data_IF_105648408912
#
_entry.id   IF_105648408912
#
_cell.length_a   1.000
_cell.length_b   1.000
_cell.length_c   1.000
_cell.angle_alpha   90.00
_cell.angle_beta   90.00
_cell.angle_gamma   90.00
#
_symmetry.space_group_name_H-M   'P 1'
#
loop_
_entity.id
_entity.type
_entity.pdbx_description
1 polymer ?
#
# COMPACT_ATOMS: atom_id res chain seq x y z
N UNK A 1 12.75 -8.56 -31.48
CA UNK A 1 12.58 -8.74 -30.63
C UNK A 1 11.48 -9.96 -30.42
N UNK A 2 11.73 -11.38 -29.71
CA UNK A 2 10.26 -12.20 -29.31
C UNK A 2 9.22 -11.80 -29.64
N UNK A 3 8.47 -12.35 -29.39
CA UNK A 3 6.46 -12.15 -28.99
C UNK A 3 6.45 -13.33 -28.80
N UNK A 4 5.21 -13.16 -27.93
CA UNK A 4 4.57 -13.92 -27.13
C UNK A 4 3.21 -14.45 -27.72
N UNK A 5 2.94 -13.92 -28.97
CA UNK A 5 1.88 -14.60 -29.33
C UNK A 5 1.76 -15.69 -30.18
N UNK A 6 3.01 -16.31 -30.59
CA UNK A 6 3.45 -17.59 -30.74
C UNK A 6 4.71 -18.69 -30.35
N UNK A 7 4.25 -18.88 -29.40
CA UNK A 7 5.13 -19.71 -28.17
C UNK A 7 4.50 -21.23 -28.72
N UNK A 8 5.59 -21.79 -29.70
CA UNK A 8 5.06 -23.41 -29.38
C UNK A 8 6.28 -24.44 -29.18
N UNK A 9 7.42 -23.90 -28.43
CA UNK A 9 8.62 -24.89 -27.48
C UNK A 9 9.11 -24.10 -26.55
N UNK A 10 9.43 -24.76 -25.57
CA UNK A 10 10.18 -24.39 -24.50
C UNK A 10 11.49 -25.27 -24.45
N UNK A 11 12.63 -24.56 -24.20
CA UNK A 11 13.83 -25.59 -23.97
C UNK A 11 14.10 -24.76 -22.35
N UNK A 12 14.93 -26.12 -21.59
CA UNK A 12 15.62 -25.89 -20.88
C UNK A 12 17.21 -26.42 -21.19
N UNK A 13 18.46 -25.82 -20.98
CA UNK A 13 19.59 -25.65 -21.49
C UNK A 13 20.20 -25.71 -19.58
N UNK A 14 20.52 -27.31 -19.52
CA UNK A 14 21.73 -27.18 -18.19
C UNK A 14 22.73 -27.49 -18.88
N UNK A 15 23.74 -27.08 -20.12
CA UNK A 15 25.01 -27.51 -20.31
C UNK A 15 25.75 -25.55 -19.92
N UNK A 16 25.78 -25.11 -18.83
CA UNK A 16 26.24 -23.98 -18.25
C UNK A 16 26.44 -24.18 -16.86
N UNK A 17 27.84 -23.76 -16.46
CA UNK A 17 28.23 -23.57 -15.06
C UNK A 17 27.44 -22.43 -14.53
N UNK A 18 27.04 -21.82 -12.89
CA UNK A 18 26.65 -21.08 -12.50
C UNK A 18 27.19 -19.50 -12.88
N UNK A 19 28.24 -19.95 -13.11
CA UNK A 19 28.89 -18.65 -13.46
C UNK A 19 28.41 -18.22 -15.54
N UNK A 20 27.92 -18.91 -15.94
CA UNK A 20 27.78 -18.69 -17.35
C UNK A 20 28.45 -19.62 -18.19
N UNK A 21 29.68 -19.77 -17.59
CA UNK A 21 30.95 -20.47 -18.59
C UNK A 21 30.22 -21.94 -19.45
N UNK A 22 30.35 -22.58 -20.24
CA UNK A 22 29.89 -23.94 -20.95
C UNK A 22 30.38 -25.22 -20.49
N UNK A 23 29.39 -25.96 -19.78
CA UNK A 23 29.56 -27.68 -19.12
C UNK A 23 29.31 -28.34 -19.68
N UNK A 24 29.64 -29.19 -20.47
CA UNK A 24 28.98 -30.45 -20.74
C UNK A 24 28.32 -31.94 -20.29
N UNK A 25 28.80 -31.66 -19.00
CA UNK A 25 28.79 -32.62 -17.81
C UNK A 25 27.25 -31.98 -17.28
N UNK A 26 26.30 -33.23 -17.79
CA UNK A 26 24.45 -33.23 -17.37
C UNK A 26 24.51 -33.63 -15.65
N UNK A 27 23.39 -33.20 -15.44
CA UNK A 27 23.14 -33.00 -13.65
C UNK A 27 21.54 -33.92 -14.09
N UNK A 28 20.91 -33.90 -13.15
CA UNK A 28 19.56 -33.88 -13.26
C UNK A 28 18.64 -32.97 -12.49
N UNK A 29 17.16 -32.76 -13.46
CA UNK A 29 16.47 -31.52 -12.99
C UNK A 29 15.35 -31.93 -12.97
N UNK A 30 14.56 -31.42 -11.88
CA UNK A 30 12.96 -32.71 -11.57
C UNK A 30 12.47 -31.16 -12.32
N UNK A 31 11.07 -30.91 -12.45
CA UNK A 31 10.28 -29.94 -12.94
C UNK A 31 8.88 -29.98 -12.52
N UNK A 32 8.27 -28.92 -11.99
CA UNK A 32 6.80 -29.48 -11.82
C UNK A 32 5.97 -27.86 -12.49
N UNK A 33 4.54 -28.05 -12.37
CA UNK A 33 4.29 -26.35 -12.24
C UNK A 33 4.64 -25.58 -13.38
N UNK A 34 5.41 -26.06 -14.51
CA UNK A 34 5.18 -24.72 -15.93
C UNK A 34 4.13 -24.65 -16.59
N UNK A 35 3.95 -23.32 -16.35
CA UNK A 35 2.81 -23.04 -16.76
C UNK A 35 2.53 -21.44 -17.08
N UNK A 36 2.15 -20.89 -18.80
CA UNK A 36 2.06 -19.58 -18.68
C UNK A 36 0.72 -19.23 -17.81
N UNK A 37 1.43 -17.98 -17.03
CA UNK A 37 -0.06 -17.31 -15.73
C UNK A 37 -0.69 -16.24 -16.82
N UNK A 38 -1.39 -15.72 -16.27
CA UNK A 38 -2.07 -14.54 -16.57
C UNK A 38 -2.34 -13.94 -15.02
N UNK A 39 -1.82 -13.28 -15.07
CA UNK A 39 -1.69 -11.97 -13.93
C UNK A 39 -2.71 -11.78 -13.08
N UNK A 40 -3.63 -12.37 -12.62
CA UNK A 40 -5.18 -12.15 -12.22
C UNK A 40 -5.62 -10.88 -11.97
N UNK A 41 -5.20 -10.21 -11.34
CA UNK A 41 -5.31 -8.96 -10.88
C UNK A 41 -5.16 -7.59 -11.95
N UNK A 42 -5.68 -7.60 -12.75
CA UNK A 42 -6.02 -6.51 -13.83
C UNK A 42 -6.78 -5.53 -13.24
N UNK A 43 -7.72 -5.38 -11.46
CA UNK A 43 -8.83 -4.99 -10.96
C UNK A 43 -8.56 -3.63 -11.43
N UNK A 44 -9.29 -2.53 -11.40
CA UNK A 44 -8.68 -1.24 -10.98
C UNK A 44 -9.49 -0.85 -9.74
N UNK A 45 -9.57 -1.98 -8.75
CA UNK A 45 -10.54 -1.63 -7.76
C UNK A 45 -10.00 -2.63 -7.02
N UNK A 46 -9.97 -2.32 -5.90
CA UNK A 46 -9.71 -3.74 -4.42
C UNK A 46 -10.94 -4.69 -4.81
N UNK A 47 -10.88 -6.47 -4.42
CA UNK A 47 -11.39 -6.89 -4.66
C UNK A 47 -11.84 -7.80 -3.37
N UNK A 48 -11.23 -7.44 -2.08
CA UNK A 48 -10.75 -8.01 -1.02
C UNK A 48 -10.36 -6.72 -0.05
N UNK A 49 -10.79 -6.77 0.94
CA UNK A 49 -9.97 -5.81 2.41
C UNK A 49 -9.11 -6.45 2.98
N UNK A 50 -8.33 -5.62 3.27
CA UNK A 50 -6.95 -5.86 4.21
C UNK A 50 -7.37 -6.81 5.06
N UNK A 51 -5.94 -7.64 5.81
CA UNK A 51 -6.07 -8.35 6.94
C UNK A 51 -6.47 -7.68 7.84
N UNK A 52 -7.17 -8.00 8.66
CA UNK A 52 -7.75 -7.43 10.30
C UNK A 52 -6.71 -6.77 11.15
N UNK A 53 -5.80 -6.01 11.76
CA UNK A 53 -4.98 -5.43 12.74
C UNK A 53 -5.15 -6.50 13.95
N UNK A 54 -3.40 -6.53 14.62
CA UNK A 54 -3.70 -7.32 15.62
C UNK A 54 -3.14 -6.50 16.41
N UNK A 55 -3.09 -5.62 16.54
CA UNK A 55 -2.52 -4.69 17.60
C UNK A 55 -3.20 -4.64 18.64
N UNK A 56 -3.19 -4.64 19.92
CA UNK A 56 -4.46 -3.93 20.84
C UNK A 56 -5.17 -2.98 20.99
N UNK A 57 -6.07 -2.82 20.54
CA UNK A 57 -6.98 -1.34 20.55
C UNK A 57 -6.44 -0.28 21.74
N UNK A 58 -5.77 -0.52 22.53
CA UNK A 58 -5.35 0.46 23.81
C UNK A 58 -4.13 0.63 23.73
N UNK A 59 -3.36 0.36 22.54
CA UNK A 59 -2.55 0.63 21.81
C UNK A 59 -2.16 1.04 20.27
N UNK A 60 -3.61 1.88 20.50
CA UNK A 60 -3.77 2.36 18.89
C UNK A 60 -4.64 3.48 18.82
N UNK A 61 -4.58 4.62 18.41
CA UNK A 61 -4.84 5.77 18.10
C UNK A 61 -5.22 5.80 16.42
N UNK A 62 -6.77 4.99 16.44
CA UNK A 62 -7.68 4.70 15.22
C UNK A 62 -8.16 6.18 14.22
N UNK A 63 -7.54 6.33 13.00
CA UNK A 63 -8.11 7.90 11.93
C UNK A 63 -9.27 7.20 11.56
N UNK A 64 -8.78 5.47 10.57
CA UNK A 64 -9.93 4.97 9.91
C UNK A 64 -9.61 3.77 10.16
N UNK A 65 -10.75 2.72 10.40
CA UNK A 65 -10.51 1.02 10.79
C UNK A 65 -12.07 0.54 11.40
N UNK A 66 -12.33 -0.80 10.56
CA UNK A 66 -13.52 -1.19 11.24
C UNK A 66 -13.28 -2.59 11.94
N UNK A 67 -12.03 -2.06 12.49
CA UNK A 67 -11.28 -2.96 13.49
C UNK A 67 -11.03 -2.10 14.74
N UNK A 68 -11.27 -1.05 14.83
CA UNK A 68 -11.04 0.05 16.41
C UNK A 68 -11.77 1.01 15.83
N UNK A 69 -11.99 1.73 17.10
CA UNK A 69 -12.84 2.96 17.52
C UNK A 69 -11.98 4.16 16.91
N UNK A 70 -12.74 4.65 15.80
CA UNK A 70 -11.61 5.66 15.38
C UNK A 70 -11.93 7.39 15.72
N UNK A 71 -11.07 8.00 16.00
CA UNK A 71 -11.07 9.50 16.51
C UNK A 71 -12.07 10.26 15.54
N UNK A 72 -12.39 11.64 16.09
CA UNK A 72 -13.01 12.03 15.49
C UNK A 72 -12.37 12.88 14.29
N UNK A 73 -13.07 12.35 12.97
CA UNK A 73 -12.13 12.40 11.58
C UNK A 73 -13.06 13.03 10.58
N UNK A 74 -12.62 14.18 9.67
CA UNK A 74 -13.02 14.56 8.64
C UNK A 74 -12.06 14.23 7.69
N UNK A 75 -12.67 13.30 6.71
CA UNK A 75 -12.00 12.51 5.61
C UNK A 75 -11.88 13.39 4.60
N UNK A 76 -12.40 14.39 4.57
CA UNK A 76 -12.72 15.22 2.86
C UNK A 76 -12.50 16.35 3.23
N UNK A 77 -11.73 17.16 3.91
CA UNK A 77 -11.91 18.52 3.88
C UNK A 77 -11.41 19.38 2.76
N UNK A 78 -11.58 20.23 2.39
CA UNK A 78 -11.58 21.26 1.06
C UNK A 78 -10.04 21.80 0.90
N UNK A 79 -9.34 21.20 0.08
CA UNK A 79 -7.98 21.51 0.61
C UNK A 79 -7.51 22.09 -1.05
N UNK A 80 -7.60 23.55 -1.03
CA UNK A 80 -6.99 24.47 -2.34
C UNK A 80 -7.76 23.75 -3.78
N UNK A 81 -6.52 23.34 -4.65
CA UNK A 81 -6.79 22.89 -5.73
C UNK A 81 -6.91 20.87 -6.13
N UNK A 82 -6.97 20.13 -4.52
CA UNK A 82 -7.54 19.04 -4.96
C UNK A 82 -8.53 18.59 -5.84
N UNK A 83 -8.07 17.36 -6.94
CA UNK A 83 -9.40 17.13 -7.41
C UNK A 83 -9.97 15.64 -7.32
N UNK A 84 -9.71 15.13 -5.45
CA UNK A 84 -9.74 13.71 -5.61
C UNK A 84 -11.24 13.68 -4.73
N UNK A 85 -11.82 12.51 -4.85
CA UNK A 85 -13.17 12.47 -4.81
C UNK A 85 -13.50 11.61 -3.87
N UNK A 86 -13.23 11.77 -2.26
CA UNK A 86 -13.31 10.85 -1.21
C UNK A 86 -14.67 10.11 -0.92
N UNK A 87 -14.58 8.50 -0.78
CA UNK A 87 -15.59 7.88 -0.15
C UNK A 87 -14.92 7.20 0.89
N UNK A 88 -15.75 7.08 2.25
CA UNK A 88 -15.01 6.56 3.38
C UNK A 88 -15.47 5.31 3.53
N UNK A 89 -17.03 4.87 2.63
CA UNK A 89 -18.31 3.87 3.07
C UNK A 89 -17.45 3.06 1.35
N UNK A 90 -16.82 3.51 0.81
CA UNK A 90 -16.70 1.99 -0.26
C UNK A 90 -16.11 0.75 0.11
N UNK A 91 -17.13 -0.54 -0.18
CA UNK A 91 -16.87 -1.32 0.22
C UNK A 91 -16.66 -2.18 -1.23
N UNK A 92 -15.21 -3.21 -1.17
CA UNK A 92 -14.66 -3.99 -1.88
C UNK A 92 -15.53 -5.41 -2.04
N UNK A 93 -16.00 -5.29 -1.15
CA UNK A 93 -16.76 -7.27 -0.94
C UNK A 93 -18.10 -6.58 -1.17
N UNK A 94 -19.22 -6.70 -1.98
CA UNK A 94 -20.29 -6.08 -1.42
C UNK A 94 -21.26 -7.30 -1.04
N UNK A 95 -20.76 -8.19 -0.38
CA UNK A 95 -21.35 -9.30 0.11
C UNK A 95 -21.35 -9.00 1.72
N UNK A 96 -20.63 -8.17 2.24
CA UNK A 96 -19.91 -7.86 3.50
C UNK A 96 -20.05 -6.73 3.72
N UNK A 97 -21.03 -6.20 4.78
CA UNK A 97 -21.82 -4.77 4.69
C UNK A 97 -20.74 -4.10 6.47
N UNK A 98 -19.88 -4.74 6.57
CA UNK A 98 -19.08 -4.05 7.91
C UNK A 98 -17.49 -3.81 7.67
N UNK A 99 -17.09 -4.14 6.50
CA UNK A 99 -15.61 -4.14 5.58
C UNK A 99 -15.47 -2.61 4.60
N UNK A 100 -15.86 -1.72 4.89
CA UNK A 100 -15.18 -0.48 4.34
C UNK A 100 -14.15 0.27 4.12
N UNK A 101 -13.95 0.82 3.20
CA UNK A 101 -11.95 1.17 3.23
C UNK A 101 -12.95 2.81 2.62
N UNK A 102 -11.77 3.22 2.79
CA UNK A 102 -11.68 4.82 2.45
C UNK A 102 -10.80 4.73 1.17
N UNK A 103 -11.63 5.11 0.25
CA UNK A 103 -11.34 5.48 -1.07
C UNK A 103 -11.58 6.38 -1.83
N UNK A 104 -9.90 6.87 -2.55
CA UNK A 104 -9.53 8.19 -2.98
C UNK A 104 -9.59 8.48 -4.28
N UNK A 105 -11.00 8.07 -5.04
CA UNK A 105 -10.97 8.69 -6.68
C UNK A 105 -10.72 9.94 -7.04
N UNK A 106 -9.92 9.87 -8.70
CA UNK A 106 -9.38 11.30 -9.40
C UNK A 106 -8.23 11.75 -8.46
N UNK A 107 -7.65 10.70 -7.11
CA UNK A 107 -6.64 11.19 -6.35
C UNK A 107 -5.03 11.94 -7.16
N UNK A 108 -5.54 13.38 -6.41
CA UNK A 108 -4.34 14.33 -6.72
C UNK A 108 -3.12 14.41 -5.16
N UNK A 109 -4.24 14.46 -4.50
CA UNK A 109 -3.45 14.80 -2.73
C UNK A 109 -5.14 14.77 -2.48
N UNK A 110 -5.05 14.48 -0.78
CA UNK A 110 -5.77 14.69 0.39
C UNK A 110 -5.89 14.89 1.46
N UNK A 111 -6.13 15.86 2.06
CA UNK A 111 -5.89 16.14 3.58
C UNK A 111 -6.76 15.28 4.47
N UNK A 112 -6.91 15.18 5.47
CA UNK A 112 -7.71 14.36 6.62
C UNK A 112 -7.92 15.60 7.97
N UNK A 113 -8.99 16.19 8.33
CA UNK A 113 -9.03 16.77 9.49
C UNK A 113 -8.83 15.93 10.65
N UNK A 114 -8.16 15.65 11.76
CA UNK A 114 -8.41 15.33 12.78
C UNK A 114 -8.46 16.08 14.53
N UNK A 115 -9.08 15.73 15.13
CA UNK A 115 -8.82 15.94 16.13
C UNK A 115 -7.74 16.26 16.77
N UNK A 116 -7.36 17.05 17.47
CA UNK A 116 -5.36 17.39 18.04
C UNK A 116 -5.39 15.78 18.56
N UNK A 117 -4.35 15.46 18.62
CA UNK A 117 -4.28 14.17 19.02
C UNK A 117 -2.10 13.87 19.22
N UNK A 118 -2.34 13.74 20.79
CA UNK A 118 -1.17 13.48 21.10
C UNK A 118 -0.76 11.88 20.89
N UNK A 119 0.31 11.48 19.68
CA UNK A 119 0.77 10.66 19.22
C UNK A 119 2.26 10.05 19.84
N UNK A 120 2.68 10.88 20.78
CA UNK A 120 4.21 11.10 21.09
C UNK A 120 4.48 9.54 21.74
N UNK A 121 3.38 8.96 22.15
CA UNK A 121 3.70 7.52 22.73
C UNK A 121 3.59 6.18 21.59
N UNK A 122 3.23 6.27 20.59
CA UNK A 122 3.36 5.59 19.30
C UNK A 122 4.86 5.47 18.77
N UNK A 123 4.99 4.43 18.34
CA UNK A 123 5.83 4.06 17.51
C UNK A 123 6.23 4.32 16.08
N UNK A 124 4.92 3.65 15.40
CA UNK A 124 5.04 4.22 13.71
C UNK A 124 3.40 4.63 12.91
N UNK A 125 3.10 4.76 12.30
CA UNK A 125 1.92 4.87 11.33
C UNK A 125 1.83 3.94 10.58
N UNK A 126 0.65 3.13 11.17
CA UNK A 126 0.55 1.84 9.99
C UNK A 126 -0.73 2.61 8.72
N UNK A 127 -0.98 1.80 7.71
CA UNK A 127 -1.38 1.92 6.71
C UNK A 127 -1.66 1.05 5.80
N UNK A 128 -2.58 0.22 5.49
CA UNK A 128 -3.23 -0.43 4.31
C UNK A 128 -3.42 -0.12 3.00
N UNK A 129 -2.93 0.06 2.06
CA UNK A 129 -2.93 0.24 0.56
C UNK A 129 -3.04 -0.25 -0.27
N UNK A 130 -4.11 -0.11 -0.88
CA UNK A 130 -4.09 -0.65 -2.49
C UNK A 130 -4.21 0.63 -3.25
N UNK A 131 -3.64 0.05 -4.52
CA UNK A 131 -3.79 0.64 -6.13
C UNK A 131 -4.08 0.08 -7.02
N UNK A 132 -4.65 -0.04 -7.80
CA UNK A 132 -4.36 -0.84 -8.91
C UNK A 132 -3.50 -1.06 -10.09
N UNK A 133 -3.79 -2.17 -10.09
CA UNK A 133 -2.49 -2.86 -11.52
C UNK A 133 -2.19 -2.14 -12.45
N UNK A 134 -0.92 -1.99 -12.59
CA UNK A 134 -0.36 -0.82 -13.64
C UNK A 134 -0.43 0.49 -13.38
N UNK A 135 -0.33 0.63 -12.24
CA UNK A 135 -0.30 2.15 -12.15
C UNK A 135 1.58 2.61 -11.08
N UNK A 136 1.86 3.12 -11.96
CA UNK A 136 3.01 4.16 -11.84
C UNK A 136 2.91 5.34 -11.49
N UNK A 137 2.71 5.45 -9.89
CA UNK A 137 2.82 6.51 -9.39
C UNK A 137 3.36 6.85 -7.73
N UNK A 138 4.02 7.20 -7.50
CA UNK A 138 4.68 7.20 -5.78
C UNK A 138 3.41 7.60 -4.92
N UNK A 139 3.10 7.28 -3.59
CA UNK A 139 2.42 7.65 -2.31
C UNK A 139 3.49 8.31 -1.67
N UNK A 140 3.26 9.50 -1.18
CA UNK A 140 3.75 10.43 -0.24
C UNK A 140 2.76 10.32 1.17
N UNK A 141 3.41 10.13 2.35
CA UNK A 141 2.62 10.55 3.49
C UNK A 141 2.70 11.23 4.79
N UNK A 142 2.28 11.97 5.23
CA UNK A 142 2.86 12.86 6.49
C UNK A 142 1.68 13.10 7.07
N UNK A 143 2.09 12.68 8.47
CA UNK A 143 1.15 13.54 9.71
C UNK A 143 1.26 15.33 9.55
N UNK A 144 0.39 16.06 9.55
CA UNK A 144 1.22 17.63 10.09
C UNK A 144 0.66 17.93 11.46
N UNK A 145 1.75 17.97 11.92
CA UNK A 145 1.90 19.30 13.02
C UNK A 145 1.41 20.25 13.16
N UNK A 146 0.09 20.94 13.24
CA UNK A 146 -0.30 22.09 13.44
C UNK A 146 -0.16 22.97 14.13
N UNK A 147 0.88 22.43 15.70
CA UNK A 147 0.96 22.92 16.62
C UNK A 147 0.99 24.48 16.45
N UNK A 148 0.51 25.63 16.79
CA UNK A 148 0.85 27.00 17.14
C UNK A 148 1.98 27.34 18.03
N UNK A 149 3.08 27.27 17.79
CA UNK A 149 4.42 27.75 18.48
C UNK A 149 5.26 26.35 18.56
N UNK A 150 5.15 25.36 17.67
CA UNK A 150 5.52 24.00 17.98
C UNK A 150 7.26 24.63 17.43
N UNK A 151 7.78 23.67 17.49
CA UNK A 151 9.63 23.76 17.37
C UNK A 151 9.57 22.88 16.11
N UNK A 152 9.38 22.75 15.08
CA UNK A 152 9.87 21.47 14.34
C UNK A 152 9.56 21.45 12.73
N UNK A 153 9.37 20.78 11.58
CA UNK A 153 8.92 20.68 10.85
C UNK A 153 7.08 20.44 10.72
N UNK A 154 6.31 21.29 9.91
CA UNK A 154 4.81 20.58 10.10
C UNK A 154 4.76 19.67 9.79
N UNK A 155 5.50 19.29 8.27
CA UNK A 155 5.21 17.78 7.54
C UNK A 155 6.46 17.98 6.90
N UNK A 156 6.41 16.31 6.92
CA UNK A 156 7.87 15.76 6.45
C UNK A 156 6.91 14.44 5.58
N UNK A 157 7.26 14.43 4.23
CA UNK A 157 6.77 13.65 3.31
C UNK A 157 7.72 12.33 3.08
N UNK A 158 7.12 11.21 3.55
CA UNK A 158 7.81 10.00 3.62
C UNK A 158 6.98 9.23 2.53
N UNK A 159 7.84 8.25 1.48
CA UNK A 159 8.03 7.77 0.35
C UNK A 159 7.17 6.15 1.38
N UNK A 160 5.93 6.08 0.55
CA UNK A 160 5.51 4.67 0.88
C UNK A 160 5.54 3.54 -0.10
N UNK A 161 6.37 2.73 -0.37
CA UNK A 161 6.78 1.66 -1.53
C UNK A 161 5.16 0.57 -1.62
N UNK A 162 4.57 0.68 -2.61
CA UNK A 162 3.47 0.08 -3.17
C UNK A 162 3.96 -1.50 -3.82
N UNK A 163 3.18 -2.12 -3.86
CA UNK A 163 2.63 -3.34 -4.97
C UNK A 163 1.78 -2.87 -5.42
N UNK A 164 1.50 -2.88 -7.18
CA UNK A 164 -0.09 -2.19 -7.55
C UNK A 164 -0.32 -3.85 -7.62
N UNK A 165 -2.14 -3.30 -7.56
CA UNK A 165 -2.77 -4.55 -7.21
C UNK A 165 -3.12 -5.48 -6.45
N UNK A 166 -2.35 -5.00 -5.45
CA UNK A 166 -2.41 -6.09 -4.21
C UNK A 166 -2.35 -5.00 -2.68
N UNK A 167 -3.09 -5.20 -1.57
CA UNK A 167 -3.09 -4.43 -0.30
C UNK A 167 -1.50 -4.89 0.20
N UNK A 168 -1.49 -3.62 0.53
CA UNK A 168 0.21 -3.15 1.25
C UNK A 168 0.09 -2.91 2.50
N UNK A 169 0.12 -3.72 3.73
CA UNK A 169 0.14 -3.73 4.99
C UNK A 169 1.65 -2.95 5.27
N UNK A 170 1.64 -1.42 5.50
CA UNK A 170 2.93 -1.09 5.96
C UNK A 170 2.96 0.01 7.11
N UNK A 171 3.98 -0.58 7.47
CA UNK A 171 4.45 0.17 9.44
C UNK A 171 5.43 1.12 8.90
N UNK A 172 5.15 2.51 9.17
CA UNK A 172 6.03 3.74 8.60
C UNK A 172 6.70 4.12 10.23
N UNK A 173 7.77 4.00 11.00
CA UNK A 173 8.18 4.46 11.57
C UNK A 173 8.34 5.56 12.14
N UNK A 174 8.13 6.11 13.63
CA UNK A 174 7.70 7.33 13.92
C UNK A 174 9.30 8.42 13.65
N UNK A 175 10.36 7.34 13.34
CA UNK A 175 11.88 8.18 13.18
C UNK A 175 12.11 8.31 11.68
N UNK A 176 11.04 8.16 10.57
CA UNK A 176 11.08 8.31 9.23
C UNK A 176 10.58 9.34 9.09
N UNK A 177 9.67 10.28 10.09
CA UNK A 177 9.03 11.47 10.08
C UNK A 177 10.14 12.67 10.56
N UNK A 178 11.39 12.56 10.34
CA UNK A 178 12.60 13.51 10.83
C UNK A 178 12.11 14.73 10.95
N UNK A 179 12.69 15.59 12.11
CA UNK A 179 12.27 17.06 12.48
C UNK A 179 10.74 17.35 12.92
N UNK A 180 9.90 16.17 13.11
CA UNK A 180 8.76 16.23 13.63
C UNK A 180 8.18 16.09 14.75
N UNK A 181 7.00 17.01 15.70
CA UNK A 181 7.42 17.05 16.80
C UNK A 181 5.76 15.87 17.17
N UNK A 182 5.29 15.24 18.13
CA UNK A 182 4.35 14.35 18.37
C UNK A 182 3.31 14.63 19.09
#
# INVERSE_FOLDING_TARGET
GMTWDNVFQFKFDGQFNGDGSANAAGYDVYLDNIYFGKNANTSLVPLTVPPAPTIAAADVISIYSDSYTDIATNYGPSWGTNTTVVNPTYNPVSTDTDNNVLAYTNFNYQGTDLTTTDASSMDFLHIDVWVAAGTDRLLKVSPLNNATGGTGAAEVLVNVPLTPGAWNSIDIPKSDFTGMTW
#
